data_IF_141960480528
#
_entry.id   IF_141960480528
#
_cell.length_a   1.000
_cell.length_b   1.000
_cell.length_c   1.000
_cell.angle_alpha   90.00
_cell.angle_beta   90.00
_cell.angle_gamma   90.00
#
_symmetry.space_group_name_H-M   'P 1'
#
loop_
_entity.id
_entity.type
_entity.pdbx_description
1 polymer ?
#
# COMPACT_ATOMS: atom_id res chain seq x y z
N UNK A 1 -29.93 -37.54 12.53
CA UNK A 1 -28.80 -37.53 12.07
C UNK A 1 -28.11 -37.95 10.89
N UNK A 2 -29.10 -38.30 9.56
CA UNK A 2 -28.46 -38.37 8.17
C UNK A 2 -28.85 -36.96 7.60
N UNK A 3 -29.64 -36.13 7.84
CA UNK A 3 -29.82 -35.10 7.26
C UNK A 3 -28.55 -33.67 7.63
N UNK A 4 -28.12 -33.73 9.00
CA UNK A 4 -27.01 -32.77 9.01
C UNK A 4 -25.46 -33.13 8.37
N UNK A 5 -25.57 -34.71 8.34
CA UNK A 5 -24.29 -35.09 7.96
C UNK A 5 -24.07 -34.46 6.33
N UNK A 6 -25.30 -34.83 5.59
CA UNK A 6 -25.58 -34.68 4.12
C UNK A 6 -25.33 -33.10 3.90
N UNK A 7 -25.97 -32.20 4.92
CA UNK A 7 -25.29 -30.36 4.34
C UNK A 7 -24.17 -30.25 4.74
N UNK A 8 -23.23 -30.62 5.82
CA UNK A 8 -22.10 -30.71 6.03
C UNK A 8 -21.35 -30.85 4.65
N UNK A 9 -21.30 -32.19 3.99
CA UNK A 9 -20.71 -32.19 2.71
C UNK A 9 -20.67 -31.35 1.82
N UNK A 10 -21.92 -30.88 1.40
CA UNK A 10 -22.11 -30.58 0.43
C UNK A 10 -21.54 -29.35 0.73
N UNK A 11 -21.95 -28.12 1.70
CA UNK A 11 -21.00 -26.78 2.17
C UNK A 11 -19.89 -27.23 1.94
N UNK A 12 -19.33 -28.40 2.52
CA UNK A 12 -17.39 -28.81 2.17
C UNK A 12 -17.52 -28.75 0.57
N UNK A 13 -18.09 -29.57 -0.08
CA UNK A 13 -18.00 -29.56 -1.32
C UNK A 13 -18.11 -28.36 -1.86
N UNK A 14 -18.83 -27.65 -1.62
CA UNK A 14 -18.79 -26.24 -2.52
C UNK A 14 -18.00 -25.11 -1.82
N UNK A 15 -17.39 -25.08 -0.72
CA UNK A 15 -16.43 -24.49 -0.13
C UNK A 15 -14.60 -24.94 -1.02
N UNK A 16 -14.52 -26.03 -1.14
CA UNK A 16 -13.56 -26.39 -1.99
C UNK A 16 -13.53 -25.69 -3.34
N UNK A 17 -15.14 -25.98 -3.92
CA UNK A 17 -14.88 -26.07 -5.72
C UNK A 17 -14.83 -24.05 -5.64
N UNK A 18 -15.09 -23.33 -4.31
CA UNK A 18 -14.89 -21.84 -4.43
C UNK A 18 -13.39 -21.51 -4.48
N UNK A 19 -12.60 -22.10 -3.44
CA UNK A 19 -11.00 -22.27 -3.35
C UNK A 19 -10.59 -22.21 -4.77
N UNK A 20 -10.89 -23.60 -5.52
CA UNK A 20 -10.29 -23.65 -7.05
C UNK A 20 -10.41 -22.92 -7.92
N UNK A 21 -11.72 -22.56 -7.77
CA UNK A 21 -12.44 -21.78 -8.81
C UNK A 21 -11.50 -20.25 -8.26
N UNK A 22 -11.26 -19.57 -7.24
CA UNK A 22 -10.11 -18.47 -7.04
C UNK A 22 -9.09 -17.93 -7.58
N UNK A 23 -8.46 -19.80 -7.11
CA UNK A 23 -6.76 -19.72 -7.62
C UNK A 23 -7.18 -19.82 -9.35
N UNK A 24 -7.51 -20.53 -9.86
CA UNK A 24 -7.97 -20.41 -11.20
C UNK A 24 -7.98 -19.01 -11.84
N UNK A 25 -8.47 -17.78 -11.03
CA UNK A 25 -8.72 -16.89 -11.63
C UNK A 25 -7.60 -15.73 -10.80
N UNK A 26 -6.50 -16.36 -10.33
CA UNK A 26 -5.55 -15.64 -10.24
C UNK A 26 -5.27 -14.88 -8.65
N UNK A 27 -6.64 -15.45 -7.85
CA UNK A 27 -5.83 -15.27 -6.37
C UNK A 27 -4.89 -16.24 -5.60
N UNK A 28 -4.22 -15.70 -4.54
CA UNK A 28 -2.78 -16.76 -4.47
C UNK A 28 -3.81 -17.33 -3.34
N UNK A 29 -4.13 -16.76 -2.21
CA UNK A 29 -4.85 -17.03 -1.20
C UNK A 29 -6.36 -16.61 -0.73
N UNK A 30 -7.09 -17.54 0.03
CA UNK A 30 -9.02 -16.79 -0.13
C UNK A 30 -9.28 -17.71 1.09
N UNK A 31 -10.01 -16.72 1.79
CA UNK A 31 -10.57 -16.83 3.49
C UNK A 31 -12.09 -16.47 3.77
N UNK A 32 -12.47 -17.08 4.76
CA UNK A 32 -14.11 -16.89 4.80
C UNK A 32 -14.23 -16.56 6.19
N UNK A 33 -14.83 -15.59 6.24
CA UNK A 33 -15.13 -14.69 7.33
C UNK A 33 -16.69 -14.64 7.83
N UNK A 34 -16.91 -14.23 9.31
CA UNK A 34 -18.35 -13.62 9.46
C UNK A 34 -18.03 -12.39 9.13
N UNK A 35 -19.34 -11.61 8.68
CA UNK A 35 -19.05 -9.80 8.86
C UNK A 35 -19.10 -8.98 9.99
N UNK A 36 -19.37 -9.49 11.09
CA UNK A 36 -19.26 -9.43 12.95
C UNK A 36 -17.51 -9.22 12.83
N UNK A 37 -17.22 -7.66 12.99
CA UNK A 37 -16.24 -7.58 13.38
C UNK A 37 -16.34 -7.37 14.87
N UNK A 38 -14.40 -7.62 15.58
CA UNK A 38 -14.54 -7.93 16.73
C UNK A 38 -14.73 -6.09 17.49
N UNK A 39 -15.10 -6.15 18.58
CA UNK A 39 -15.35 -4.53 19.38
C UNK A 39 -13.86 -3.49 19.57
N UNK A 40 -13.22 -4.58 19.42
CA UNK A 40 -11.70 -3.79 18.94
C UNK A 40 -11.40 -2.67 18.14
N UNK A 41 -11.83 -3.53 16.84
CA UNK A 41 -11.79 -2.51 15.55
C UNK A 41 -12.45 -1.04 15.66
N UNK A 42 -13.29 -1.36 16.18
CA UNK A 42 -13.97 -0.07 16.06
C UNK A 42 -13.37 0.87 17.05
N UNK A 43 -12.89 0.54 18.32
CA UNK A 43 -12.21 1.14 19.52
C UNK A 43 -10.73 1.62 18.92
N UNK A 44 -10.41 0.66 18.14
CA UNK A 44 -8.83 1.19 17.38
C UNK A 44 -8.60 2.34 16.72
N UNK A 45 -10.04 2.49 15.90
CA UNK A 45 -10.17 3.40 14.79
C UNK A 45 -11.06 4.45 14.96
N UNK A 46 -11.43 4.63 16.56
CA UNK A 46 -11.84 5.89 17.08
C UNK A 46 -10.75 6.49 17.84
N UNK A 47 -9.64 5.41 18.86
CA UNK A 47 -8.41 6.23 18.82
C UNK A 47 -7.73 6.70 17.73
N UNK A 48 -7.15 5.96 16.96
CA UNK A 48 -6.75 6.21 15.72
C UNK A 48 -7.19 8.13 15.17
N UNK A 49 -8.52 8.04 14.97
CA UNK A 49 -9.47 9.38 14.61
C UNK A 49 -8.89 10.22 15.75
N UNK A 50 -9.24 9.93 16.98
CA UNK A 50 -9.57 11.15 17.87
C UNK A 50 -7.83 11.61 17.71
N UNK A 51 -6.87 10.65 18.09
CA UNK A 51 -5.27 11.39 17.74
C UNK A 51 -5.03 12.41 16.27
N UNK A 52 -5.52 12.35 15.41
CA UNK A 52 -5.60 12.50 14.77
C UNK A 52 -4.53 12.14 13.84
N UNK A 53 -3.96 10.67 13.83
CA UNK A 53 -2.62 9.78 13.57
C UNK A 53 -3.13 10.04 11.86
N UNK A 54 -4.83 9.88 11.42
CA UNK A 54 -4.41 10.06 9.95
C UNK A 54 -4.00 10.75 9.28
N UNK A 55 -3.78 12.20 9.37
CA UNK A 55 -3.16 13.16 8.88
C UNK A 55 -4.55 13.74 8.04
N UNK A 56 -4.02 14.48 6.16
CA UNK A 56 -5.34 14.61 5.54
C UNK A 56 -5.98 13.65 5.06
N UNK A 57 -6.00 12.60 5.18
CA UNK A 57 -6.85 11.33 5.17
C UNK A 57 -8.30 11.22 5.43
N UNK A 58 -8.98 12.55 5.46
CA UNK A 58 -9.99 13.19 5.68
C UNK A 58 -11.08 11.85 5.36
N UNK A 59 -11.21 11.33 4.50
CA UNK A 59 -12.04 10.04 4.07
C UNK A 59 -12.21 9.00 4.90
N UNK A 60 -11.03 9.04 6.08
CA UNK A 60 -11.30 7.48 7.20
C UNK A 60 -12.20 8.23 7.70
N UNK A 61 -12.28 9.27 8.26
CA UNK A 61 -13.51 10.31 9.58
C UNK A 61 -14.72 9.99 8.52
N UNK A 62 -14.73 10.85 7.23
CA UNK A 62 -15.93 10.71 6.80
C UNK A 62 -16.74 9.12 6.92
N UNK A 63 -15.93 8.64 6.82
CA UNK A 63 -16.55 7.27 6.46
C UNK A 63 -16.51 6.29 7.35
N UNK A 64 -16.29 6.60 8.82
CA UNK A 64 -16.27 6.15 10.09
C UNK A 64 -17.04 5.04 10.25
N UNK A 65 -18.93 5.15 10.10
CA UNK A 65 -19.60 4.68 10.50
C UNK A 65 -19.64 3.54 9.54
N UNK A 66 -18.94 3.44 8.24
CA UNK A 66 -19.08 2.18 7.02
C UNK A 66 -18.04 1.63 7.28
N UNK A 67 -17.25 1.88 7.89
CA UNK A 67 -15.75 1.11 8.11
C UNK A 67 -16.24 0.57 9.78
N UNK A 68 -17.15 0.96 10.22
CA UNK A 68 -16.98 -0.13 11.85
C UNK A 68 -17.66 -1.42 11.45
N UNK A 69 -18.21 -1.80 10.52
CA UNK A 69 -18.65 -3.06 10.30
C UNK A 69 -18.90 -3.17 8.82
N UNK A 70 -18.90 -4.73 8.13
CA UNK A 70 -19.67 -4.48 6.74
C UNK A 70 -20.59 -4.75 6.85
N UNK A 71 -21.93 -4.95 7.78
CA UNK A 71 -23.14 -4.91 7.81
C UNK A 71 -23.67 -3.20 7.80
N UNK A 72 -22.73 -2.48 8.03
CA UNK A 72 -23.44 -1.06 7.64
C UNK A 72 -22.52 -0.37 6.51
N UNK A 73 -22.25 -1.29 5.40
CA UNK A 73 -22.17 -1.19 4.21
C UNK A 73 -23.06 -1.51 3.50
N UNK A 74 -23.26 -2.78 3.72
CA UNK A 74 -24.44 -3.64 3.29
C UNK A 74 -24.78 -4.67 4.26
N UNK A 75 -26.45 -4.27 4.47
CA UNK A 75 -27.17 -5.22 5.62
C UNK A 75 -27.45 -6.34 5.12
N UNK A 76 -27.29 -6.64 4.43
CA UNK A 76 -27.66 -8.50 3.84
C UNK A 76 -26.87 -9.35 3.86
N UNK A 77 -25.72 -9.20 4.19
CA UNK A 77 -24.38 -9.21 4.14
C UNK A 77 -23.70 -11.09 5.21
N UNK A 78 -24.00 -11.82 5.04
CA UNK A 78 -24.02 -13.17 5.52
C UNK A 78 -22.51 -13.35 5.81
N UNK A 79 -21.40 -13.47 4.44
CA UNK A 79 -20.50 -13.72 4.75
C UNK A 79 -19.25 -13.02 3.50
N UNK A 80 -18.23 -12.68 4.27
CA UNK A 80 -17.28 -12.08 3.58
C UNK A 80 -16.07 -12.68 3.52
N UNK A 81 -15.72 -13.33 2.10
CA UNK A 81 -14.93 -13.55 1.57
C UNK A 81 -13.44 -12.66 1.33
N UNK A 82 -12.53 -13.26 1.77
CA UNK A 82 -11.48 -11.93 1.46
C UNK A 82 -9.92 -12.71 1.05
N UNK A 83 -9.89 -12.49 -0.13
CA UNK A 83 -9.08 -12.53 -1.13
C UNK A 83 -7.76 -11.85 -0.78
N UNK A 84 -6.27 -12.71 -0.97
CA UNK A 84 -5.24 -12.32 -1.03
C UNK A 84 -4.20 -12.25 -2.39
N UNK A 85 -3.78 -11.17 -3.38
CA UNK A 85 -3.07 -11.25 -4.24
C UNK A 85 -1.41 -11.34 -3.91
N UNK A 86 -0.65 -11.86 -4.45
CA UNK A 86 1.01 -11.91 -4.31
C UNK A 86 1.39 -10.76 -5.11
N UNK A 87 2.14 -10.07 -4.48
CA UNK A 87 2.94 -8.75 -5.14
C UNK A 87 4.59 -8.47 -4.67
N UNK A 88 4.99 -9.91 -3.94
CA UNK A 88 6.30 -10.30 -3.48
C UNK A 88 7.29 -10.23 -4.62
N UNK A 89 8.07 -8.91 -4.16
CA UNK A 89 9.05 -9.05 -4.94
C UNK A 89 10.29 -9.86 -4.97
N UNK A 90 10.97 -9.89 -6.58
CA UNK A 90 12.14 -11.11 -6.89
C UNK A 90 13.33 -10.53 -6.10
N UNK A 91 13.78 -9.44 -5.66
CA UNK A 91 15.03 -8.72 -5.10
C UNK A 91 14.42 -8.24 -3.96
N UNK A 92 15.17 -7.82 -2.45
CA UNK A 92 14.85 -7.20 -1.47
C UNK A 92 14.94 -5.58 -1.96
N UNK A 93 13.69 -4.91 -1.82
CA UNK A 93 13.90 -4.08 -2.14
C UNK A 93 14.79 -2.27 -1.52
N UNK A 94 15.26 -3.27 -0.25
CA UNK A 94 15.92 -2.70 0.21
C UNK A 94 17.23 -2.03 -0.21
N UNK A 95 17.86 -2.69 -1.02
CA UNK A 95 18.51 -2.91 -2.06
C UNK A 95 18.55 -1.34 -2.87
N UNK A 96 17.63 -1.12 -3.20
CA UNK A 96 17.51 -0.19 -3.94
C UNK A 96 17.55 1.44 -3.49
N UNK A 97 18.09 1.33 -2.06
CA UNK A 97 18.31 2.60 -1.12
C UNK A 97 19.81 2.78 -1.35
N UNK A 98 20.64 2.01 -2.14
CA UNK A 98 21.66 2.32 -1.80
C UNK A 98 22.25 3.51 -3.13
N UNK A 99 21.81 2.95 -3.93
CA UNK A 99 22.26 3.98 -5.28
C UNK A 99 21.17 5.25 -5.21
N UNK A 100 21.69 6.09 -4.46
CA UNK A 100 20.94 7.84 -3.86
C UNK A 100 20.59 8.35 -5.40
N UNK A 101 21.50 8.07 -6.80
CA UNK A 101 21.07 8.83 -8.32
C UNK A 101 19.49 8.59 -8.21
N UNK A 102 19.18 7.30 -8.07
CA UNK A 102 18.00 7.07 -8.69
C UNK A 102 16.59 6.70 -7.58
N UNK A 103 15.28 6.92 -8.05
CA UNK A 103 14.36 7.36 -7.38
C UNK A 103 13.60 5.30 -6.69
N UNK A 104 13.64 5.49 -5.33
CA UNK A 104 12.93 4.32 -4.88
C UNK A 104 11.45 4.21 -4.74
N UNK A 105 10.78 3.12 -5.62
CA UNK A 105 9.34 3.05 -5.79
C UNK A 105 8.93 2.01 -4.81
N UNK A 106 8.08 2.08 -4.12
CA UNK A 106 7.57 0.58 -3.17
C UNK A 106 7.09 -0.30 -4.04
N UNK A 107 7.14 -1.14 -3.85
CA UNK A 107 7.08 -2.25 -4.52
C UNK A 107 5.60 -2.33 -5.39
N UNK A 108 4.68 -2.46 -4.67
CA UNK A 108 3.17 -2.17 -4.95
C UNK A 108 2.70 -1.29 -6.14
N UNK A 109 3.43 -0.21 -6.08
CA UNK A 109 3.48 0.40 -6.94
C UNK A 109 4.45 0.76 -9.06
N UNK A 110 5.32 -0.75 -8.40
CA UNK A 110 6.30 -0.47 -9.72
C UNK A 110 5.38 -1.21 -10.65
N UNK A 111 4.71 -2.27 -10.83
CA UNK A 111 3.94 -2.50 -11.84
C UNK A 111 2.42 -1.86 -12.69
N UNK A 112 1.87 -2.37 -12.78
CA UNK A 112 0.48 -2.02 -13.15
C UNK A 112 -0.31 -1.58 -11.99
N UNK A 113 -1.44 -0.72 -12.56
CA UNK A 113 -2.58 -0.32 -11.40
C UNK A 113 -3.52 -1.53 -10.78
N UNK A 114 -2.68 -2.21 -9.30
CA UNK A 114 -3.66 -3.66 -9.01
C UNK A 114 -5.06 -3.58 -9.18
N UNK A 115 -5.67 -1.68 -8.86
CA UNK A 115 -7.11 -1.81 -8.44
C UNK A 115 -7.82 -2.83 -9.92
N UNK A 116 -6.92 -2.02 -11.03
CA UNK A 116 -7.84 -2.61 -12.26
C UNK A 116 -7.53 -3.97 -12.13
N UNK A 117 -6.10 -4.55 -12.41
CA UNK A 117 -6.49 -5.88 -12.25
C UNK A 117 -7.12 -7.15 -11.65
N UNK A 118 -6.97 -6.53 -9.75
CA UNK A 118 -7.83 -7.27 -9.30
C UNK A 118 -9.26 -7.19 -8.95
N UNK A 119 -9.50 -6.01 -9.82
CA UNK A 119 -11.44 -5.82 -9.82
C UNK A 119 -11.62 -6.16 -10.93
N UNK A 120 -11.04 -6.87 -11.94
CA UNK A 120 -11.23 -7.46 -13.25
C UNK A 120 -10.99 -9.02 -12.92
N UNK A 121 -10.42 -9.57 -12.09
CA UNK A 121 -10.32 -11.09 -11.50
C UNK A 121 -11.97 -10.88 -10.54
N UNK A 122 -12.17 -10.26 -9.53
CA UNK A 122 -13.04 -9.87 -8.50
C UNK A 122 -14.49 -9.96 -9.55
N UNK A 123 -14.91 -9.13 -10.44
CA UNK A 123 -15.64 -9.38 -11.28
C UNK A 123 -16.20 -10.45 -11.45
N UNK A 124 -14.83 -11.34 -12.97
CA UNK A 124 -14.97 -12.76 -12.74
C UNK A 124 -15.63 -13.48 -12.02
N UNK A 125 -14.94 -13.93 -11.17
CA UNK A 125 -15.18 -14.28 -9.60
C UNK A 125 -16.70 -14.36 -9.04
N UNK A 126 -17.08 -12.83 -8.88
CA UNK A 126 -17.98 -12.54 -8.57
C UNK A 126 -19.39 -12.82 -9.41
N UNK A 127 -19.41 -12.62 -10.63
CA UNK A 127 -20.49 -13.10 -11.75
C UNK A 127 -20.51 -14.92 -11.65
N UNK A 128 -19.23 -15.56 -11.37
CA UNK A 128 -19.51 -16.88 -11.11
C UNK A 128 -20.17 -17.72 -10.29
N UNK A 129 -19.26 -16.62 -8.67
CA UNK A 129 -20.08 -17.13 -7.58
C UNK A 129 -21.25 -16.85 -7.84
N UNK A 130 -22.14 -15.46 -8.25
CA UNK A 130 -23.50 -15.20 -8.33
C UNK A 130 -24.38 -16.39 -8.82
N UNK A 131 -24.07 -16.55 -9.82
CA UNK A 131 -24.74 -18.40 -10.67
C UNK A 131 -24.36 -19.45 -9.48
N UNK A 132 -23.41 -19.75 -9.24
CA UNK A 132 -23.20 -20.89 -8.43
C UNK A 132 -23.96 -20.95 -6.94
N UNK A 133 -24.11 -20.11 -6.18
CA UNK A 133 -24.77 -19.85 -5.22
C UNK A 133 -25.74 -19.56 -4.86
N UNK A 134 -26.63 -18.86 -6.12
CA UNK A 134 -27.81 -18.51 -6.52
C UNK A 134 -28.02 -17.09 -5.48
N UNK A 135 -27.00 -16.22 -5.23
CA UNK A 135 -26.92 -15.15 -4.27
C UNK A 135 -26.57 -13.33 -5.17
N UNK A 136 -26.91 -12.86 -4.33
CA UNK A 136 -26.07 -11.38 -4.18
C UNK A 136 -24.95 -11.31 -3.97
N UNK A 137 -24.50 -10.27 -4.55
CA UNK A 137 -23.22 -9.91 -3.78
C UNK A 137 -22.20 -8.77 -4.08
N UNK A 138 -21.31 -8.14 -3.29
CA UNK A 138 -20.35 -7.04 -3.55
C UNK A 138 -19.03 -7.35 -3.57
N UNK A 139 -18.13 -6.78 -4.35
CA UNK A 139 -16.91 -6.78 -4.83
C UNK A 139 -16.20 -5.36 -4.65
N UNK A 140 -15.03 -5.54 -4.14
CA UNK A 140 -14.05 -4.84 -3.16
C UNK A 140 -12.64 -4.76 -3.44
N UNK A 141 -12.00 -3.67 -3.80
CA UNK A 141 -10.47 -3.02 -3.46
C UNK A 141 -10.23 -2.23 -2.62
N UNK A 142 -9.28 -1.70 -1.86
CA UNK A 142 -8.85 -0.49 -1.56
C UNK A 142 -9.81 0.40 -1.49
N UNK A 143 -10.40 0.86 -2.57
CA UNK A 143 -11.20 1.90 -2.36
C UNK A 143 -12.72 2.12 -1.73
N UNK A 144 -12.92 1.00 -1.16
CA UNK A 144 -14.43 1.31 -0.32
C UNK A 144 -14.28 1.24 1.07
N UNK A 145 -14.77 1.68 2.12
CA UNK A 145 -14.87 1.81 2.87
C UNK A 145 -14.76 0.68 4.46
N UNK A 146 -13.85 -0.15 4.16
CA UNK A 146 -13.66 -1.59 4.39
C UNK A 146 -12.44 -1.32 5.24
N UNK A 147 -12.61 -2.30 6.44
CA UNK A 147 -11.40 -2.67 7.50
C UNK A 147 -10.69 -3.83 6.67
N UNK A 148 -10.61 -3.92 5.58
CA UNK A 148 -9.70 -5.22 4.88
C UNK A 148 -8.81 -5.92 5.53
N UNK A 149 -7.40 -5.20 6.46
CA UNK A 149 -7.02 -6.17 7.43
C UNK A 149 -7.52 -6.99 8.36
N UNK A 150 -8.86 -6.13 9.16
CA UNK A 150 -9.11 -7.27 10.10
C UNK A 150 -9.84 -8.14 9.42
N UNK A 151 -10.32 -8.05 8.18
CA UNK A 151 -11.15 -8.77 8.06
C UNK A 151 -10.34 -10.38 7.12
N UNK A 152 -8.83 -9.77 6.68
CA UNK A 152 -8.23 -11.14 6.10
C UNK A 152 -7.64 -11.41 7.57
N UNK A 153 -7.63 -10.63 8.87
CA UNK A 153 -6.98 -11.78 9.61
C UNK A 153 -8.12 -12.60 9.97
N UNK A 154 -9.54 -12.23 10.36
CA UNK A 154 -10.10 -13.06 10.52
C UNK A 154 -10.97 -14.28 9.80
N UNK A 155 -10.63 -14.02 8.78
CA UNK A 155 -10.37 -15.20 7.45
C UNK A 155 -9.63 -16.27 7.46
N UNK A 156 -8.64 -15.96 8.08
CA UNK A 156 -7.20 -16.92 8.60
C UNK A 156 -6.20 -17.00 6.97
N UNK A 157 -5.99 -15.86 6.60
CA UNK A 157 -5.01 -15.05 5.41
C UNK A 157 -3.92 -14.43 6.22
N UNK A 158 -3.61 -14.39 7.39
CA UNK A 158 -2.56 -14.25 7.89
C UNK A 158 -2.79 -13.43 8.85
N UNK A 159 -2.54 -12.91 10.05
CA UNK A 159 -1.91 -12.04 11.11
C UNK A 159 -1.62 -10.46 10.61
N UNK A 160 -2.39 -9.39 11.45
CA UNK A 160 -2.16 -8.20 11.38
C UNK A 160 -0.71 -8.37 12.21
N UNK A 161 0.43 -8.08 11.77
CA UNK A 161 2.01 -7.97 12.04
C UNK A 161 1.65 -6.56 13.18
N UNK A 162 2.75 -6.45 13.61
CA UNK A 162 3.41 -4.88 14.29
C UNK A 162 3.99 -3.55 13.44
N UNK A 163 3.74 -4.06 12.33
CA UNK A 163 3.78 -2.91 11.54
C UNK A 163 2.12 -3.10 10.90
N UNK A 164 1.27 -3.02 11.57
CA UNK A 164 -0.05 -2.73 10.69
C UNK A 164 -0.51 -3.41 9.51
N UNK A 165 0.17 -4.19 8.65
CA UNK A 165 -0.14 -5.03 8.02
C UNK A 165 -0.28 -6.27 7.51
N UNK A 166 -1.14 -7.15 6.53
CA UNK A 166 -1.06 -8.24 6.77
C UNK A 166 0.19 -9.11 6.81
N UNK A 167 0.46 -10.08 7.45
CA UNK A 167 1.58 -10.94 7.23
C UNK A 167 0.99 -12.39 6.97
N UNK A 168 1.61 -13.17 6.41
CA UNK A 168 0.69 -14.37 5.40
C UNK A 168 2.46 -15.83 6.01
N UNK A 169 1.87 -16.92 6.16
CA UNK A 169 2.86 -17.61 6.26
C UNK A 169 3.52 -18.24 5.18
N UNK A 170 3.03 -17.95 3.95
CA UNK A 170 3.43 -18.64 2.82
C UNK A 170 3.69 -17.26 1.73
N UNK A 171 3.39 -16.31 1.81
CA UNK A 171 3.57 -14.61 1.43
C UNK A 171 4.39 -13.69 1.94
N UNK A 172 4.29 -13.71 2.93
CA UNK A 172 5.32 -12.82 4.05
C UNK A 172 4.05 -11.09 4.01
N UNK A 173 5.16 -10.42 4.12
CA UNK A 173 4.31 -9.06 4.01
C UNK A 173 3.64 -8.35 3.12
N UNK A 174 3.42 -9.51 1.59
CA UNK A 174 3.27 -8.93 0.21
C UNK A 174 1.77 -9.25 -0.65
N UNK A 175 0.65 -9.18 0.32
CA UNK A 175 -0.84 -9.44 -0.28
C UNK A 175 -1.44 -8.07 -0.73
N UNK A 176 -1.86 -7.92 -1.61
CA UNK A 176 -3.04 -6.95 -1.79
C UNK A 176 -3.83 -7.68 -1.01
N UNK A 177 -5.18 -7.38 -0.57
CA UNK A 177 -6.21 -7.13 -0.03
C UNK A 177 -7.06 -7.26 -0.90
N UNK A 178 -8.87 -8.13 -1.04
CA UNK A 178 -9.91 -7.48 -1.40
C UNK A 178 -11.04 -8.00 -1.10
N UNK A 179 -12.25 -8.00 -1.26
CA UNK A 179 -13.19 -8.94 -0.42
C UNK A 179 -14.55 -8.58 -1.08
N UNK A 180 -14.98 -9.89 -1.09
CA UNK A 180 -16.34 -10.17 -1.83
C UNK A 180 -17.55 -10.44 -0.29
N UNK A 181 -18.44 -9.76 -0.79
CA UNK A 181 -19.48 -9.74 0.69
C UNK A 181 -20.62 -10.92 -0.14
N UNK A 182 -21.21 -11.63 0.56
CA UNK A 182 -22.34 -12.48 -0.03
C UNK A 182 -23.45 -12.43 1.03
N UNK A 183 -24.79 -12.30 0.77
CA UNK A 183 -25.83 -12.43 0.87
C UNK A 183 -26.33 -13.89 1.48
N UNK A 184 -25.71 -14.65 1.23
CA UNK A 184 -25.51 -16.49 1.63
C UNK A 184 -24.92 -17.27 2.68
N UNK A 185 -24.96 -17.63 3.56
CA UNK A 185 -24.32 -18.53 4.97
C UNK A 185 -23.02 -19.13 4.05
N UNK A 186 -21.45 -18.78 4.18
CA UNK A 186 -20.63 -20.20 4.39
C UNK A 186 -19.64 -19.95 5.38
N UNK A 187 -19.42 -21.48 5.80
CA UNK A 187 -18.58 -20.83 7.11
C UNK A 187 -17.55 -20.85 7.37
N UNK A 188 -17.22 -19.71 8.62
CA UNK A 188 -15.88 -19.05 8.38
C UNK A 188 -14.89 -19.88 8.69
N UNK A 189 -13.58 -19.48 8.19
CA UNK A 189 -12.49 -20.02 8.41
C UNK A 189 -12.13 -19.82 10.04
N UNK A 190 -10.71 -20.55 10.31
CA UNK A 190 -10.46 -20.13 11.73
C UNK A 190 -9.24 -18.93 11.63
N UNK A 191 -9.31 -17.88 12.29
CA UNK A 191 -8.63 -16.81 12.32
C UNK A 191 -7.03 -17.24 12.82
N UNK A 192 -6.26 -16.48 12.30
CA UNK A 192 -4.70 -17.41 12.18
C UNK A 192 -3.80 -16.21 13.06
N UNK A 193 -3.17 -16.84 14.19
CA UNK A 193 -2.32 -16.78 15.24
C UNK A 193 -1.37 -15.55 15.14
N UNK A 194 -1.24 -14.40 15.94
CA UNK A 194 -0.03 -13.56 15.93
C UNK A 194 1.27 -14.30 15.66
N UNK A 195 1.97 -14.62 14.83
CA UNK A 195 3.42 -15.15 15.00
C UNK A 195 4.69 -14.41 14.84
N UNK A 196 4.39 -12.64 15.27
CA UNK A 196 5.44 -11.99 15.36
C UNK A 196 6.23 -11.86 16.54
N UNK A 197 5.83 -12.85 17.71
CA UNK A 197 6.11 -13.10 18.93
C UNK A 197 7.24 -11.72 19.56
N UNK A 198 8.40 -11.89 19.81
CA UNK A 198 8.87 -10.97 20.06
C UNK A 198 10.20 -9.70 19.36
N UNK A 199 9.94 -10.38 17.97
CA UNK A 199 10.46 -9.61 17.04
C UNK A 199 9.77 -7.87 17.01
N UNK A 200 11.29 -7.12 16.80
CA UNK A 200 10.77 -5.97 16.67
C UNK A 200 11.10 -5.14 15.09
N UNK A 201 12.10 -5.83 14.61
CA UNK A 201 12.88 -5.08 13.35
C UNK A 201 12.10 -4.47 12.71
N UNK A 202 10.78 -4.49 12.33
CA UNK A 202 10.15 -3.64 11.28
C UNK A 202 9.30 -2.23 12.43
N UNK A 203 9.60 -2.08 13.83
CA UNK A 203 9.52 -0.82 14.22
C UNK A 203 11.06 -0.45 14.55
N UNK A 204 12.00 -0.53 14.70
CA UNK A 204 13.14 -0.48 14.57
C UNK A 204 14.06 -0.05 13.20
N UNK A 205 13.43 -0.58 11.91
CA UNK A 205 13.85 -0.24 10.67
C UNK A 205 13.15 1.22 10.24
N UNK A 206 12.06 2.11 10.71
CA UNK A 206 11.32 2.92 10.13
C UNK A 206 12.37 4.44 10.31
N UNK A 207 12.41 5.00 9.17
CA UNK A 207 13.63 5.47 9.29
C UNK A 207 12.92 6.60 10.00
N UNK A 208 11.30 7.27 10.07
CA UNK A 208 10.88 8.82 10.65
C UNK A 208 9.97 7.94 12.29
N UNK A 209 10.49 7.08 12.58
CA UNK A 209 10.00 6.81 13.93
C UNK A 209 8.38 6.57 13.88
N UNK A 210 7.42 6.20 12.39
CA UNK A 210 6.21 6.33 12.58
C UNK A 210 4.94 5.38 13.44
N UNK A 211 6.09 4.48 14.42
CA UNK A 211 5.59 3.57 15.00
C UNK A 211 5.35 3.74 16.31
N UNK A 212 4.16 4.21 17.12
CA UNK A 212 4.51 4.33 18.06
C UNK A 212 4.32 3.43 19.47
N UNK A 213 3.60 2.06 18.68
CA UNK A 213 4.04 1.01 19.43
C UNK A 213 3.65 0.19 18.49
N UNK A 214 3.80 -1.22 18.93
CA UNK A 214 3.17 -2.38 18.15
C UNK A 214 1.56 -2.27 17.96
N UNK A 215 1.86 -2.58 16.55
CA UNK A 215 0.17 -2.60 16.19
C UNK A 215 -0.22 -0.94 16.11
N UNK A 216 0.46 -0.23 16.53
CA UNK A 216 -0.15 1.36 16.42
C UNK A 216 1.14 2.65 15.65
N UNK A 217 0.21 2.70 14.58
CA UNK A 217 1.12 3.84 14.12
C UNK A 217 0.41 5.34 14.17
N UNK A 218 1.01 5.98 13.72
CA UNK A 218 1.42 7.93 13.27
C UNK A 218 1.42 7.48 11.72
N UNK A 219 0.64 7.88 11.63
CA UNK A 219 0.79 8.13 9.88
C UNK A 219 1.01 9.11 9.01
N UNK A 220 0.81 10.35 9.65
CA UNK A 220 1.70 11.85 9.55
C UNK A 220 3.25 11.73 9.53
N UNK A 221 3.92 10.38 10.02
CA UNK A 221 5.57 10.26 10.39
C UNK A 221 5.75 9.36 9.04
N UNK A 222 4.43 8.54 8.66
CA UNK A 222 4.93 7.31 7.54
C UNK A 222 5.47 8.27 6.07
N UNK A 223 6.64 7.54 5.68
CA UNK A 223 7.14 8.00 4.24
C UNK A 223 6.16 7.38 3.33
N UNK A 224 5.26 6.30 3.38
CA UNK A 224 4.57 6.07 2.70
C UNK A 224 3.24 7.01 2.83
N UNK A 225 2.68 8.08 3.67
CA UNK A 225 1.77 8.73 3.83
C UNK A 225 2.22 9.92 3.53
N UNK A 226 3.67 10.24 4.10
CA UNK A 226 4.10 11.88 3.35
C UNK A 226 4.07 11.90 2.03
N UNK A 227 4.89 10.94 1.37
CA UNK A 227 4.71 10.87 -0.37
C UNK A 227 3.60 10.91 -1.00
N UNK A 228 2.56 9.96 -0.59
CA UNK A 228 1.27 9.66 -1.24
C UNK A 228 0.37 10.61 -0.99
N UNK A 229 -0.09 11.08 0.28
CA UNK A 229 -1.00 11.39 0.76
C UNK A 229 -1.21 13.15 1.25
N UNK A 230 0.16 13.57 1.90
CA UNK A 230 -0.02 14.49 2.56
C UNK A 230 0.22 15.59 1.41
N UNK A 231 -0.09 16.82 1.02
CA UNK A 231 -0.65 17.58 -0.05
C UNK A 231 0.52 18.57 0.07
N UNK A 232 1.06 19.19 1.02
CA UNK A 232 1.59 20.50 1.21
C UNK A 232 3.34 20.43 1.25
N UNK A 233 4.40 21.01 1.68
CA UNK A 233 5.34 20.67 1.86
C UNK A 233 5.79 19.65 2.75
N UNK A 234 6.14 18.50 2.58
CA UNK A 234 7.12 17.78 3.74
C UNK A 234 7.57 17.94 4.91
N UNK A 235 7.65 18.01 6.31
CA UNK A 235 8.23 18.81 7.50
C UNK A 235 9.54 18.39 7.61
N UNK A 236 10.26 19.92 7.73
CA UNK A 236 11.83 19.58 7.40
C UNK A 236 12.65 18.21 8.31
N UNK A 237 11.88 18.21 9.10
CA UNK A 237 12.81 16.95 10.67
C UNK A 237 12.30 15.86 9.53
N UNK A 238 11.69 15.08 8.49
CA UNK A 238 11.13 14.01 7.71
C UNK A 238 12.15 14.12 6.87
N UNK A 239 12.56 15.27 5.74
CA UNK A 239 13.16 15.20 4.48
C UNK A 239 14.36 14.58 4.22
N UNK A 240 15.36 14.48 5.23
CA UNK A 240 16.73 14.01 5.43
C UNK A 240 16.22 12.42 4.92
N UNK A 241 15.31 11.76 6.58
CA UNK A 241 15.12 10.21 6.61
C UNK A 241 14.19 9.84 5.31
N UNK A 242 13.93 10.41 4.53
CA UNK A 242 12.80 9.88 3.19
C UNK A 242 14.21 8.99 2.41
N UNK A 243 15.23 9.46 2.51
CA UNK A 243 16.43 9.34 1.74
C UNK A 243 15.76 9.18 0.12
N UNK A 244 16.16 8.49 -0.80
CA UNK A 244 15.75 8.04 -2.50
C UNK A 244 14.13 7.85 -2.42
N UNK A 245 13.46 7.38 -1.23
CA UNK A 245 11.63 7.32 -1.46
C UNK A 245 10.96 8.26 -2.30
N UNK A 246 10.85 8.10 -3.54
CA UNK A 246 10.19 9.13 -4.08
C UNK A 246 8.19 8.73 -4.21
N UNK A 247 8.20 7.73 -4.40
CA UNK A 247 6.75 7.45 -4.11
C UNK A 247 7.25 5.87 -3.16
N UNK A 248 5.79 5.82 -1.89
CA UNK A 248 5.80 4.96 -1.14
C UNK A 248 7.06 4.62 -0.07
N UNK A 249 6.75 3.62 0.47
CA UNK A 249 8.21 2.90 1.61
C UNK A 249 7.91 1.76 2.07
N UNK A 250 8.79 0.58 1.60
CA UNK A 250 8.61 -0.85 2.19
C UNK A 250 9.03 -1.07 3.46
N UNK A 251 10.27 -0.40 3.86
CA UNK A 251 11.36 -0.75 5.04
C UNK A 251 10.48 -1.60 6.01
N UNK A 252 9.08 -1.85 6.48
CA UNK A 252 8.91 -2.42 7.75
C UNK A 252 8.31 -3.50 7.16
N UNK A 253 7.88 -3.44 6.14
CA UNK A 253 7.59 -4.90 5.15
C UNK A 253 9.36 -5.82 4.85
N UNK A 254 9.64 -5.02 4.11
CA UNK A 254 11.10 -5.60 3.40
C UNK A 254 11.74 -6.57 4.55
N UNK A 255 11.81 -5.52 6.02
CA UNK A 255 12.57 -6.08 7.06
C UNK A 255 12.03 -7.68 7.99
N UNK A 256 10.74 -7.88 7.93
CA UNK A 256 9.95 -8.49 8.29
C UNK A 256 10.64 -10.01 8.04
N UNK A 257 11.06 -10.75 8.73
CA UNK A 257 11.47 -12.40 8.65
C UNK A 257 10.47 -13.46 8.41
N UNK A 258 9.35 -13.17 8.38
CA UNK A 258 8.63 -14.31 7.70
C UNK A 258 8.64 -13.69 5.77
N UNK A 259 9.53 -13.10 5.27
CA UNK A 259 9.32 -13.06 3.93
C UNK A 259 10.40 -13.89 3.59
N UNK A 260 11.42 -14.65 4.58
CA UNK A 260 12.13 -15.34 3.78
C UNK A 260 11.09 -16.57 3.51
N UNK A 261 10.08 -17.23 3.68
CA UNK A 261 9.38 -17.92 3.23
C UNK A 261 8.14 -17.86 2.08
N UNK A 262 8.47 -16.45 1.90
CA UNK A 262 7.26 -15.51 1.07
C UNK A 262 7.21 -15.87 -0.55
N UNK A 263 6.27 -16.24 -1.15
CA UNK A 263 6.92 -16.79 -2.55
C UNK A 263 6.58 -15.46 -3.51
N UNK A 264 7.33 -15.56 -4.60
CA UNK A 264 8.08 -14.25 -5.32
C UNK A 264 6.16 -14.27 -6.27
N UNK A 265 6.10 -12.87 -6.43
CA UNK A 265 4.75 -12.60 -7.47
C UNK A 265 4.75 -13.73 -8.82
N UNK A 266 4.24 -14.12 -9.33
CA UNK A 266 3.88 -14.93 -10.26
C UNK A 266 3.00 -13.92 -11.48
N UNK A 267 1.97 -12.43 -10.95
CA UNK A 267 1.33 -11.93 -11.98
C UNK A 267 2.56 -11.10 -12.43
N UNK A 268 2.73 -11.02 -13.63
CA UNK A 268 3.79 -10.32 -14.75
C UNK A 268 3.54 -8.77 -14.21
N UNK A 269 1.99 -8.55 -14.31
CA UNK A 269 1.98 -6.87 -13.74
C UNK A 269 1.84 -6.19 -12.68
N UNK A 270 1.76 -7.24 -11.71
CA UNK A 270 2.80 -6.26 -10.51
C UNK A 270 4.11 -6.05 -10.55
N UNK A 271 4.60 -7.12 -11.72
CA UNK A 271 6.26 -6.63 -11.45
C UNK A 271 6.56 -5.69 -12.09
N UNK A 272 7.88 -5.09 -11.97
CA UNK A 272 8.38 -3.79 -12.26
C UNK A 272 8.50 -3.85 -13.84
N UNK A 273 7.63 -2.77 -14.29
CA UNK A 273 7.55 -2.70 -15.93
C UNK A 273 8.79 -1.21 -16.37
N UNK A 274 9.37 -0.76 -14.98
CA UNK A 274 10.19 0.30 -15.95
C UNK A 274 11.77 0.15 -15.90
N UNK A 275 12.33 0.19 -16.35
CA UNK A 275 14.11 0.12 -16.70
C UNK A 275 14.44 1.06 -15.49
N UNK A 276 15.82 0.59 -14.84
CA UNK A 276 16.52 1.33 -13.99
C UNK A 276 17.12 2.36 -14.34
N UNK A 277 17.52 3.06 -15.48
CA UNK A 277 17.62 4.15 -15.70
C UNK A 277 16.36 4.97 -15.86
N UNK A 278 15.27 4.86 -16.45
CA UNK A 278 13.61 5.14 -16.27
C UNK A 278 13.50 6.33 -14.81
N UNK A 279 14.61 5.53 -13.83
CA UNK A 279 14.18 6.12 -12.36
C UNK A 279 15.24 6.62 -11.90
N UNK A 280 16.26 7.35 -12.56
CA UNK A 280 17.22 8.17 -12.44
C UNK A 280 16.25 9.54 -11.75
N UNK A 281 17.13 10.44 -11.38
CA UNK A 281 16.60 11.55 -10.66
C UNK A 281 16.83 13.07 -11.29
N UNK A 282 17.54 12.88 -12.42
CA UNK A 282 17.81 13.51 -13.17
C UNK A 282 17.05 13.73 -14.66
N UNK A 283 16.41 12.70 -14.86
CA UNK A 283 15.08 12.67 -15.51
C UNK A 283 13.67 12.51 -14.55
N UNK A 284 13.66 12.19 -13.90
CA UNK A 284 12.32 12.25 -13.31
C UNK A 284 12.16 14.08 -12.80
N UNK A 285 13.24 14.64 -12.55
CA UNK A 285 12.82 16.10 -11.99
C UNK A 285 12.71 16.82 -13.50
N UNK A 286 12.45 16.71 -14.35
CA UNK A 286 12.26 17.54 -15.68
C UNK A 286 10.92 16.86 -16.31
N UNK A 287 10.35 16.05 -15.83
CA UNK A 287 8.90 15.65 -16.47
C UNK A 287 7.65 16.62 -16.68
N UNK A 288 7.81 16.72 -17.49
CA UNK A 288 5.96 18.28 -17.65
C UNK A 288 4.91 17.51 -17.06
N UNK A 289 4.02 17.84 -16.88
CA UNK A 289 2.52 17.38 -16.52
C UNK A 289 2.29 16.05 -17.81
N UNK A 290 2.29 16.30 -18.67
CA UNK A 290 2.20 15.24 -19.57
C UNK A 290 2.98 14.18 -20.14
N UNK A 291 4.26 14.54 -19.66
CA UNK A 291 5.23 13.46 -19.33
C UNK A 291 4.85 12.61 -18.22
N UNK A 292 4.58 13.43 -17.14
CA UNK A 292 4.26 12.49 -16.03
C UNK A 292 3.12 11.49 -15.96
N UNK A 293 2.47 11.60 -16.95
CA UNK A 293 0.93 11.51 -16.87
C UNK A 293 1.20 10.05 -17.92
N UNK A 294 2.16 10.21 -18.77
CA UNK A 294 2.06 9.31 -19.88
C UNK A 294 3.18 8.35 -19.33
N UNK A 295 4.55 8.76 -18.73
CA UNK A 295 5.25 7.84 -17.88
C UNK A 295 4.52 6.80 -17.23
N UNK A 296 3.53 7.38 -16.44
CA UNK A 296 3.01 6.67 -15.25
C UNK A 296 1.09 6.37 -15.74
N UNK A 297 0.93 6.22 -17.00
CA UNK A 297 -0.27 5.93 -17.57
C UNK A 297 -0.92 4.57 -16.82
N UNK A 298 -0.07 3.91 -16.69
CA UNK A 298 -0.89 2.52 -16.19
C UNK A 298 -0.31 2.06 -14.65
N UNK A 299 0.15 3.31 -13.72
CA UNK A 299 1.26 3.03 -12.73
C UNK A 299 -0.24 3.31 -11.39
N UNK A 300 -0.25 3.73 -10.02
CA UNK A 300 -1.10 4.33 -9.21
C UNK A 300 -0.33 5.45 -8.86
N UNK A 301 0.71 5.96 -9.44
CA UNK A 301 1.86 6.62 -8.97
C UNK A 301 0.63 8.24 -9.84
N UNK A 302 0.50 8.29 -10.98
CA UNK A 302 -0.55 8.95 -11.59
C UNK A 302 -1.52 9.66 -10.46
N UNK A 303 -1.94 9.15 -9.75
CA UNK A 303 -3.31 10.02 -8.83
C UNK A 303 -2.81 10.61 -8.29
N UNK A 304 -1.33 11.02 -7.66
CA UNK A 304 -0.62 12.16 -6.56
C UNK A 304 -0.25 13.20 -7.54
N UNK A 305 -0.67 13.12 -8.99
CA UNK A 305 -0.14 14.44 -9.87
C UNK A 305 1.23 14.80 -9.41
N UNK A 306 1.46 15.63 -10.66
CA UNK A 306 2.87 15.72 -11.17
C UNK A 306 3.74 16.74 -10.03
N UNK A 307 2.95 17.60 -9.49
CA UNK A 307 3.43 18.49 -8.32
C UNK A 307 4.31 17.59 -7.32
N UNK A 308 3.57 17.26 -6.86
CA UNK A 308 3.63 16.37 -5.38
C UNK A 308 5.05 15.10 -5.86
N UNK A 309 4.64 14.45 -7.11
CA UNK A 309 5.55 13.81 -7.66
C UNK A 309 7.17 14.08 -7.83
N UNK A 310 7.12 15.30 -8.13
CA UNK A 310 8.37 16.37 -8.50
C UNK A 310 8.88 17.09 -7.07
N UNK A 311 7.95 17.31 -6.14
CA UNK A 311 8.57 17.40 -5.10
C UNK A 311 9.29 16.14 -4.38
N UNK A 312 8.73 15.08 -4.41
CA UNK A 312 9.16 13.75 -3.67
C UNK A 312 10.96 13.67 -4.08
N UNK A 313 10.98 13.87 -5.77
CA UNK A 313 12.06 13.45 -6.43
C UNK A 313 13.13 14.66 -6.23
N UNK A 314 12.54 16.21 -6.23
CA UNK A 314 13.59 16.95 -4.91
C UNK A 314 14.03 16.78 -4.04
N UNK A 315 13.68 16.15 -2.85
CA UNK A 315 13.94 15.67 -1.52
C UNK A 315 14.63 15.06 -1.39
N UNK A 316 14.59 13.36 -3.10
CA UNK A 316 15.80 12.57 -2.88
C UNK A 316 16.96 13.08 -3.83
N UNK A 317 16.80 14.06 -4.36
CA UNK A 317 18.14 15.04 -5.32
C UNK A 317 18.86 15.21 -3.90
N UNK A 318 18.20 16.05 -3.00
CA UNK A 318 18.99 16.73 -1.77
C UNK A 318 19.20 15.88 -0.99
N UNK A 319 19.23 14.64 -1.03
CA UNK A 319 19.73 13.32 -0.11
C UNK A 319 20.47 12.98 -0.88
N UNK A 320 20.78 13.11 -2.05
CA UNK A 320 21.49 12.06 -3.11
C UNK A 320 23.12 11.84 -2.54
N UNK A 321 23.54 12.93 -1.99
CA UNK A 321 25.01 13.72 -2.01
C UNK A 321 25.74 13.78 -3.17
N UNK A 322 25.21 13.91 -3.98
CA UNK A 322 25.63 14.02 -5.50
C UNK A 322 25.41 15.52 -6.51
N UNK A 323 26.57 16.01 -5.71
CA UNK A 323 26.37 18.27 -6.51
C UNK A 323 26.38 18.03 -7.87
N UNK A 324 26.53 16.96 -8.74
CA UNK A 324 26.14 17.46 -10.13
C UNK A 324 24.67 17.72 -10.23
N UNK A 325 23.61 17.01 -9.56
CA UNK A 325 22.27 17.32 -9.61
C UNK A 325 21.81 18.23 -8.83
N UNK A 326 22.48 19.29 -8.58
CA UNK A 326 22.14 20.77 -8.43
C UNK A 326 21.44 21.51 -9.20
N UNK A 327 22.55 21.33 -10.59
CA UNK A 327 21.73 21.50 -11.73
C UNK A 327 19.99 21.45 -12.14
N UNK A 328 20.15 20.39 -11.50
CA UNK A 328 18.19 19.69 -11.55
C UNK A 328 17.35 20.24 -11.03
N UNK A 329 17.79 20.51 -9.53
CA UNK A 329 17.28 21.53 -8.82
C UNK A 329 16.93 22.80 -9.14
N UNK A 330 18.26 23.43 -9.35
CA UNK A 330 18.45 24.83 -9.90
C UNK A 330 16.90 25.42 -11.13
N UNK A 331 17.27 24.38 -12.01
CA UNK A 331 16.20 24.27 -13.42
C UNK A 331 14.13 24.22 -13.00
N UNK A 332 14.01 23.39 -11.68
CA UNK A 332 12.98 23.68 -11.15
C UNK A 332 12.84 25.37 -10.20
N UNK A 333 13.70 26.08 -9.66
CA UNK A 333 13.31 27.08 -9.16
C UNK A 333 12.17 27.88 -9.94
N UNK A 334 12.06 27.57 -11.38
CA UNK A 334 11.11 28.88 -12.23
C UNK A 334 10.32 28.04 -12.51
N UNK A 335 9.88 26.50 -11.76
CA UNK A 335 8.49 25.96 -11.54
C UNK A 335 7.07 26.33 -11.13
N UNK A 336 6.34 26.19 -11.90
CA UNK A 336 4.88 27.21 -11.68
C UNK A 336 4.33 26.87 -10.14
N UNK A 337 4.45 25.75 -9.81
CA UNK A 337 4.15 25.10 -8.24
C UNK A 337 5.29 25.47 -7.21
N UNK A 338 4.33 26.61 -6.30
CA UNK A 338 5.38 26.71 -5.02
C UNK A 338 5.52 25.44 -4.45
N UNK A 339 5.24 24.21 -4.22
CA UNK A 339 5.69 23.29 -4.16
C UNK A 339 6.99 22.34 -4.44
N UNK A 340 7.38 22.60 -5.60
CA UNK A 340 8.39 22.35 -6.41
C UNK A 340 9.05 22.93 -6.33
N UNK A 341 9.06 24.65 -6.22
CA UNK A 341 9.88 25.48 -5.97
C UNK A 341 10.53 24.99 -4.44
N UNK A 342 9.41 24.99 -3.44
CA UNK A 342 10.20 25.30 -2.23
C UNK A 342 10.85 23.88 -1.80
N UNK A 343 10.98 22.53 -2.48
CA UNK A 343 11.35 21.50 -2.83
C UNK A 343 13.12 21.69 -3.24
N UNK A 344 12.79 22.38 -4.25
CA UNK A 344 14.38 22.78 -5.12
C UNK A 344 14.92 23.73 -4.40
N UNK A 345 14.41 24.31 -3.31
CA UNK A 345 15.20 25.44 -2.36
C UNK A 345 15.68 24.49 -1.32
N UNK A 346 15.03 23.23 -1.05
CA UNK A 346 15.73 22.94 0.17
C UNK A 346 17.02 21.84 -0.34
N UNK A 347 16.47 21.03 -1.76
CA UNK A 347 17.52 20.35 -2.51
C UNK A 347 18.87 21.04 -2.61
N UNK A 348 18.58 22.55 -3.24
CA UNK A 348 19.89 23.21 -3.37
C UNK A 348 20.98 23.56 -1.77
N UNK A 349 20.17 23.91 -1.07
CA UNK A 349 20.78 23.68 0.62
C UNK A 349 21.44 23.02 1.03
N UNK A 350 20.62 21.80 0.30
CA UNK A 350 21.62 20.47 1.08
C UNK A 350 22.79 20.09 -0.40
N UNK A 351 23.07 20.28 -1.08
CA UNK A 351 23.85 20.23 -2.11
C UNK A 351 25.29 21.27 -2.05
N UNK A 352 24.94 22.74 -1.73
CA UNK A 352 25.43 23.74 -2.47
C UNK A 352 25.96 24.17 -1.38
N UNK A 353 26.99 24.86 -0.57
CA UNK A 353 27.14 25.78 0.11
C UNK A 353 26.88 26.94 -0.18
N UNK A 354 26.57 28.58 0.94
CA UNK A 354 25.95 29.62 0.84
C UNK A 354 26.51 30.19 -0.50
N UNK A 355 27.97 29.99 -0.74
CA UNK A 355 28.40 31.15 -1.89
C UNK A 355 27.73 30.42 -3.25
N UNK A 356 27.74 29.54 -3.08
CA UNK A 356 27.45 28.85 -4.38
C UNK A 356 26.01 29.16 -4.56
N UNK A 357 25.47 29.13 -3.30
CA UNK A 357 23.65 29.37 -3.76
C UNK A 357 23.45 30.91 -4.08
N UNK A 358 24.78 31.60 -3.58
CA UNK A 358 24.43 33.07 -4.47
C UNK A 358 24.68 33.30 -5.73
N UNK A 359 26.11 32.73 -6.10
CA UNK A 359 26.48 32.46 -7.86
C UNK A 359 25.20 32.04 -8.28
N UNK A 360 24.75 31.21 -8.18
CA UNK A 360 23.92 30.41 -8.71
C UNK A 360 22.65 31.06 -9.37
N UNK A 361 22.27 31.78 -8.00
CA UNK A 361 21.34 32.76 -8.19
C UNK A 361 21.26 34.41 -9.15
N UNK A 362 22.50 34.58 -9.35
CA UNK A 362 22.84 35.95 -10.29
C UNK A 362 22.53 34.75 -11.88
N UNK A 363 23.33 33.90 -12.46
CA UNK A 363 22.71 33.04 -13.58
C UNK A 363 21.66 32.50 -14.22
N UNK A 364 20.44 32.77 -13.01
CA UNK A 364 19.16 32.72 -13.71
C UNK A 364 18.25 33.91 -13.51
#
# INVERSE_FOLDING_TARGET
MSHSISNKDEITKKKKLIIEKSQALGFDVIGFANPKLPKSVKKNLDSFLKSNFHGEMDWLAKNKHRRESPENLWSDVKTVISLGSNYGPHKNPLENLINKDYGNISVYARGEDYHKIIKKNLKKFGGWLAKELNCNLKVFVDTAPIMEKNIAEIAGIGWQGKHSNIVSKNYGSWLFLSEIFLDVFISEDNKEEDNCGTCKKCLKICPTDAFIDKYKMDARKCISYLTIEHKSQIPLEYRNKIGNRIYGCDDCLAICPWNKFASKSKEIKFLNNKKEEDLKLSKLSKLSDQEFRNFFSSSPIKRIGRNRFIRNVLIAIGNSDNRSLSKDALDNLKDESPLVRGAAIWALRKLLNNKEIVTSKRNI
#
